data_IF_078833273469
#
_entry.id   IF_078833273469
#
_cell.length_a   1.000
_cell.length_b   1.000
_cell.length_c   1.000
_cell.angle_alpha   90.00
_cell.angle_beta   90.00
_cell.angle_gamma   90.00
#
_symmetry.space_group_name_H-M   'P 1'
#
loop_
_entity.id
_entity.type
_entity.pdbx_description
1 polymer ?
#
# COMPACT_ATOMS: atom_id res chain seq x y z
N UNK A 1 -12.75 -18.17 -2.75
CA UNK A 1 -11.90 -18.35 -1.09
C UNK A 1 -12.43 -18.97 -0.18
N UNK A 2 -12.08 -19.88 0.82
CA UNK A 2 -12.23 -20.27 1.83
C UNK A 2 -11.44 -20.63 3.15
N UNK A 3 -11.49 -20.65 4.60
CA UNK A 3 -11.04 -21.12 5.10
C UNK A 3 -10.84 -22.86 5.80
N UNK A 4 -9.52 -23.11 5.89
CA UNK A 4 -9.44 -24.29 6.31
C UNK A 4 -9.60 -24.58 8.31
N UNK A 5 -9.78 -25.67 8.62
CA UNK A 5 -10.03 -26.09 9.68
C UNK A 5 -8.98 -25.29 10.75
N UNK A 6 -7.60 -25.26 10.22
CA UNK A 6 -6.86 -24.06 10.95
C UNK A 6 -7.07 -22.89 10.59
N UNK A 7 -7.88 -22.42 10.00
CA UNK A 7 -8.16 -21.08 9.86
C UNK A 7 -6.94 -20.43 9.05
N UNK A 8 -6.79 -21.11 7.98
CA UNK A 8 -5.82 -20.86 6.87
C UNK A 8 -6.56 -20.39 5.50
N UNK A 9 -6.54 -19.37 4.65
CA UNK A 9 -6.68 -19.12 3.62
C UNK A 9 -6.80 -20.16 2.62
N UNK A 10 -7.43 -20.29 1.77
CA UNK A 10 -7.84 -21.34 0.98
C UNK A 10 -8.20 -20.37 -0.40
N UNK A 11 -7.72 -20.70 -1.39
CA UNK A 11 -7.84 -20.42 -2.78
C UNK A 11 -7.89 -21.15 -3.95
N UNK A 12 -8.58 -20.60 -5.23
CA UNK A 12 -8.74 -21.23 -6.38
C UNK A 12 -9.19 -20.86 -7.45
N UNK A 13 -8.46 -20.46 -8.43
CA UNK A 13 -8.60 -20.13 -9.56
C UNK A 13 -10.56 -21.20 -10.02
N UNK A 14 -11.57 -19.83 -10.87
CA UNK A 14 -12.26 -20.78 -11.81
C UNK A 14 -11.60 -20.82 -12.76
N UNK A 15 -12.54 -21.96 -13.39
CA UNK A 15 -12.15 -22.54 -14.96
C UNK A 15 -12.19 -21.16 -15.88
N UNK A 16 -13.32 -20.41 -15.69
CA UNK A 16 -13.11 -19.08 -16.52
C UNK A 16 -11.62 -18.19 -16.43
N UNK A 17 -11.48 -17.86 -15.32
CA UNK A 17 -10.25 -17.57 -14.58
C UNK A 17 -9.36 -18.07 -15.47
N UNK A 18 -9.06 -19.24 -15.45
CA UNK A 18 -7.90 -20.25 -16.03
C UNK A 18 -7.79 -19.94 -17.49
N UNK A 19 -8.73 -19.23 -18.39
CA UNK A 19 -8.85 -19.55 -19.49
C UNK A 19 -8.38 -18.43 -20.16
N UNK A 20 -8.33 -17.31 -19.29
CA UNK A 20 -8.52 -15.79 -20.02
C UNK A 20 -7.66 -14.81 -18.58
N UNK A 21 -7.94 -15.20 -17.42
CA UNK A 21 -6.93 -14.32 -16.49
C UNK A 21 -5.35 -14.42 -16.90
N UNK A 22 -5.20 -13.89 -15.61
CA UNK A 22 -3.62 -13.76 -15.63
C UNK A 22 -3.55 -14.17 -13.94
N UNK A 23 -2.15 -14.21 -13.57
CA UNK A 23 -1.86 -14.81 -11.95
C UNK A 23 -1.68 -13.82 -11.56
N UNK A 24 -2.98 -13.36 -10.50
CA UNK A 24 -3.21 -12.28 -9.09
C UNK A 24 -1.87 -12.03 -8.43
N UNK A 25 -1.03 -13.19 -8.63
CA UNK A 25 -0.12 -13.24 -7.64
C UNK A 25 1.52 -14.18 -8.08
N UNK A 26 2.26 -14.08 -9.28
CA UNK A 26 3.04 -14.98 -10.19
C UNK A 26 3.14 -15.40 -8.73
N UNK A 27 4.10 -15.10 -7.92
CA UNK A 27 5.24 -16.40 -7.11
C UNK A 27 4.34 -16.91 -5.79
N UNK A 28 3.12 -16.63 -5.25
CA UNK A 28 2.35 -17.24 -4.22
C UNK A 28 1.34 -18.03 -5.19
N UNK A 29 0.54 -17.76 -5.98
CA UNK A 29 -0.57 -18.13 -6.69
C UNK A 29 -0.23 -18.21 -8.47
N UNK A 30 0.23 -18.54 -8.71
CA UNK A 30 0.66 -18.97 -10.26
C UNK A 30 -0.44 -19.38 -10.96
N UNK A 31 -1.14 -19.15 -12.18
CA UNK A 31 -2.22 -19.35 -12.92
C UNK A 31 -2.39 -20.67 -13.45
N UNK A 32 -2.89 -21.41 -12.60
CA UNK A 32 -2.77 -23.02 -12.26
C UNK A 32 -4.30 -23.26 -11.75
N UNK A 33 -4.82 -24.51 -12.01
CA UNK A 33 -5.71 -25.19 -11.29
C UNK A 33 -5.29 -25.65 -10.26
N UNK A 34 -6.49 -25.83 -9.09
CA UNK A 34 -6.06 -27.00 -7.80
C UNK A 34 -6.43 -25.49 -6.74
N UNK A 35 -5.91 -26.38 -5.24
CA UNK A 35 -6.46 -25.38 -4.28
C UNK A 35 -4.98 -25.02 -3.55
N UNK A 36 -5.05 -23.50 -3.97
CA UNK A 36 -3.59 -23.22 -3.01
C UNK A 36 -4.47 -22.87 -1.60
N UNK A 37 -3.02 -23.65 -0.60
CA UNK A 37 -3.38 -22.82 0.99
C UNK A 37 -2.36 -21.95 1.06
N UNK A 38 -2.99 -20.49 2.12
CA UNK A 38 -1.83 -19.97 2.31
C UNK A 38 -0.79 -20.25 3.70
N UNK A 39 0.54 -19.71 3.59
CA UNK A 39 1.21 -20.03 5.11
C UNK A 39 0.31 -19.31 6.37
N UNK A 40 0.83 -19.58 7.71
CA UNK A 40 0.48 -18.99 9.16
C UNK A 40 0.90 -17.65 8.91
N UNK A 41 2.30 -17.47 8.17
CA UNK A 41 2.67 -15.87 8.31
C UNK A 41 3.59 -15.54 7.22
N UNK A 42 3.74 -14.58 7.17
CA UNK A 42 3.37 -13.03 7.58
C UNK A 42 2.06 -12.87 7.74
N UNK A 43 1.35 -12.87 7.23
CA UNK A 43 0.02 -12.48 7.09
C UNK A 43 -1.36 -13.24 8.07
N UNK A 44 -0.95 -13.60 8.61
CA UNK A 44 -1.98 -14.12 9.52
C UNK A 44 -2.85 -15.18 9.35
N UNK A 45 -2.03 -15.97 7.68
CA UNK A 45 -2.53 -17.30 7.47
C UNK A 45 -3.52 -16.47 5.89
N UNK A 46 -3.16 -15.45 5.96
CA UNK A 46 -3.76 -14.97 4.40
C UNK A 46 -2.97 -14.90 3.60
N UNK A 47 -3.12 -14.66 2.01
CA UNK A 47 -2.26 -14.34 0.73
C UNK A 47 -1.76 -13.08 0.55
N UNK A 48 -0.43 -12.82 0.63
CA UNK A 48 0.10 -11.03 0.61
C UNK A 48 -0.90 -10.23 -0.09
N UNK A 49 -1.17 -10.96 -1.26
CA UNK A 49 -2.56 -9.75 -2.46
C UNK A 49 -3.72 -9.74 -1.62
N UNK A 50 -3.87 -10.81 -0.99
CA UNK A 50 -5.05 -10.22 -0.11
C UNK A 50 -4.76 -9.40 1.22
N UNK A 51 -3.56 -9.63 1.85
CA UNK A 51 -3.27 -8.79 2.12
C UNK A 51 -2.75 -7.21 2.34
N UNK A 52 -2.51 -6.63 0.97
CA UNK A 52 -2.57 -6.01 0.17
C UNK A 52 -3.96 -4.68 0.30
N UNK A 53 -5.09 -5.62 0.59
CA UNK A 53 -6.16 -5.13 0.47
C UNK A 53 -6.90 -4.56 1.92
N UNK A 54 -6.30 -5.62 2.60
CA UNK A 54 -7.05 -4.43 4.41
C UNK A 54 -6.86 -3.49 4.18
N UNK A 55 -7.01 -3.19 5.17
CA UNK A 55 -6.69 -1.49 5.91
C UNK A 55 -5.67 -2.09 7.31
N UNK A 56 -4.41 -1.60 7.00
CA UNK A 56 -3.50 -1.39 7.91
C UNK A 56 -3.58 -0.11 8.95
N UNK A 57 -2.32 0.28 9.53
CA UNK A 57 -2.44 1.44 10.43
C UNK A 57 -3.83 2.10 10.51
N UNK A 58 -3.47 3.27 10.41
CA UNK A 58 -4.76 4.08 10.56
C UNK A 58 -6.18 3.31 10.19
N UNK A 59 -6.60 2.83 9.00
CA UNK A 59 -7.43 2.35 8.14
C UNK A 59 -7.70 1.19 9.15
N UNK A 60 -7.28 0.49 9.70
CA UNK A 60 -7.53 -0.82 10.65
C UNK A 60 -7.90 0.17 12.25
N UNK A 61 -7.71 0.96 12.95
CA UNK A 61 -8.02 1.65 14.10
C UNK A 61 -9.41 1.77 13.37
N UNK A 62 -9.74 2.30 12.53
CA UNK A 62 -10.68 3.39 11.90
C UNK A 62 -11.89 2.62 12.17
N UNK A 63 -11.80 1.18 11.07
CA UNK A 63 -12.24 0.32 11.00
C UNK A 63 -12.79 -0.71 12.22
N UNK A 64 -12.17 -0.72 13.15
CA UNK A 64 -11.60 -1.02 14.73
C UNK A 64 -12.82 -1.00 15.53
N UNK A 65 -12.70 0.79 15.47
CA UNK A 65 -13.65 1.67 16.08
C UNK A 65 -15.01 1.45 15.99
N UNK A 66 -15.11 1.74 14.50
CA UNK A 66 -16.33 1.62 13.69
C UNK A 66 -17.31 0.39 14.32
N UNK A 67 -16.37 -0.61 14.33
CA UNK A 67 -17.42 -1.91 14.53
C UNK A 67 -17.77 -2.09 15.53
N UNK A 68 -16.74 -1.51 16.34
CA UNK A 68 -17.05 -1.35 17.95
C UNK A 68 -18.06 -0.53 18.48
N UNK A 69 -18.58 0.48 17.62
CA UNK A 69 -19.59 1.46 17.84
C UNK A 69 -20.70 1.00 17.27
N UNK A 70 -20.63 -0.39 16.33
CA UNK A 70 -21.88 -1.12 15.79
C UNK A 70 -22.05 -2.52 17.28
N UNK A 71 -21.04 -2.43 18.03
CA UNK A 71 -21.36 -3.65 19.35
C UNK A 71 -21.23 -4.57 18.59
N UNK A 72 -19.93 -4.82 17.23
CA UNK A 72 -19.42 -5.77 16.98
C UNK A 72 -17.78 -6.28 17.62
N UNK A 73 -17.46 -6.81 18.20
CA UNK A 73 -15.86 -7.31 18.37
C UNK A 73 -15.11 -7.87 17.15
N UNK A 74 -14.22 -6.53 16.98
CA UNK A 74 -13.58 -6.94 15.30
C UNK A 74 -12.35 -8.05 15.95
N UNK A 75 -12.32 -8.66 17.24
CA UNK A 75 -11.28 -9.60 17.15
C UNK A 75 -12.06 -11.27 17.03
N UNK A 76 -12.99 -10.48 17.08
CA UNK A 76 -14.04 -11.81 16.32
C UNK A 76 -14.17 -12.23 14.79
N UNK A 77 -13.49 -11.10 14.11
CA UNK A 77 -13.98 -11.62 12.91
C UNK A 77 -12.77 -12.27 12.05
N UNK A 78 -12.68 -13.08 11.10
CA UNK A 78 -12.49 -13.75 10.13
C UNK A 78 -11.79 -12.97 8.92
N UNK A 79 -10.51 -13.43 8.96
CA UNK A 79 -10.11 -12.94 7.23
C UNK A 79 -10.82 -12.59 6.00
N UNK A 80 -11.96 -13.34 5.83
CA UNK A 80 -12.63 -13.32 4.81
C UNK A 80 -13.91 -12.54 5.02
N UNK A 81 -13.94 -12.15 6.40
CA UNK A 81 -15.06 -11.41 6.76
C UNK A 81 -14.65 -9.92 6.45
N UNK A 82 -12.69 -9.48 7.13
CA UNK A 82 -12.19 -8.28 6.96
C UNK A 82 -12.03 -8.20 4.99
N UNK A 83 -11.89 -9.03 4.68
CA UNK A 83 -11.72 -8.90 2.63
C UNK A 83 -13.74 -8.44 2.66
N UNK A 84 -14.23 -9.11 2.84
CA UNK A 84 -15.81 -8.20 3.03
C UNK A 84 -16.20 -7.50 3.34
N UNK A 85 -15.82 -6.83 4.42
CA UNK A 85 -15.93 -5.57 4.78
C UNK A 85 -15.24 -4.48 3.89
N UNK A 86 -13.82 -4.92 3.18
CA UNK A 86 -13.10 -4.29 2.33
C UNK A 86 -14.22 -3.98 0.69
N UNK A 87 -14.83 -5.16 0.27
CA UNK A 87 -15.44 -5.37 -0.64
C UNK A 87 -14.98 -4.63 -1.94
N UNK A 88 -15.36 -3.54 -2.60
CA UNK A 88 -14.50 -3.45 -4.00
C UNK A 88 -14.27 -2.06 -3.56
N UNK A 89 -13.74 -1.63 -2.18
CA UNK A 89 -13.07 -0.26 -1.91
C UNK A 89 -11.30 -0.62 -2.19
N UNK A 90 -10.82 -1.45 -1.96
CA UNK A 90 -9.43 -2.02 -1.56
C UNK A 90 -8.69 -1.57 -2.61
N UNK A 91 -7.52 -1.60 -2.73
CA UNK A 91 -6.10 -1.08 -3.21
C UNK A 91 -6.32 -2.60 -4.67
N UNK A 92 -6.01 -1.89 -5.35
CA UNK A 92 -5.85 -2.48 -7.06
C UNK A 92 -7.19 -2.52 -7.06
N UNK A 93 -7.17 -3.57 -8.40
CA UNK A 93 -8.96 -4.46 -9.19
C UNK A 93 -9.39 -5.55 -8.41
N UNK A 94 -8.72 -6.46 -7.33
CA UNK A 94 -9.42 -7.29 -6.38
C UNK A 94 -10.74 -6.87 -5.62
N UNK A 95 -12.01 -7.67 -5.88
CA UNK A 95 -12.96 -7.27 -5.45
C UNK A 95 -13.15 -8.28 -4.45
N UNK A 96 -13.84 -8.30 -3.41
CA UNK A 96 -14.74 -9.36 -2.81
C UNK A 96 -16.25 -9.10 -2.23
N UNK A 97 -16.88 -10.67 -2.52
CA UNK A 97 -18.18 -10.82 -2.40
C UNK A 97 -18.18 -12.04 -1.33
N UNK A 98 -19.33 -11.58 -0.32
CA UNK A 98 -20.68 -10.10 -0.55
C UNK A 98 -19.90 -8.88 -0.12
N UNK A 99 -19.96 -8.19 -0.78
CA UNK A 99 -19.44 -6.41 -0.71
C UNK A 99 -20.25 -5.78 0.93
N UNK A 100 -19.68 -6.06 1.65
CA UNK A 100 -20.02 -5.30 2.88
C UNK A 100 -19.61 -3.59 2.96
N UNK A 101 -18.74 -3.20 2.24
CA UNK A 101 -17.97 -2.35 2.36
C UNK A 101 -19.41 -0.79 2.71
N UNK A 102 -19.01 0.22 3.60
CA UNK A 102 -19.87 1.45 3.82
C UNK A 102 -19.42 2.43 3.49
N UNK A 103 -18.46 2.44 2.45
CA UNK A 103 -17.93 3.37 1.80
C UNK A 103 -18.83 4.21 1.11
N UNK A 104 -19.08 5.46 1.35
CA UNK A 104 -19.65 7.12 0.59
C UNK A 104 -18.45 7.80 0.05
N UNK A 105 -18.62 7.68 -1.28
CA UNK A 105 -17.35 8.45 -1.86
C UNK A 105 -18.08 9.63 -2.17
N UNK A 106 -17.80 10.75 -1.03
CA UNK A 106 -18.53 12.19 -1.48
C UNK A 106 -17.16 12.82 -2.20
N UNK A 107 -17.59 14.06 -2.72
CA UNK A 107 -16.89 14.82 -3.72
C UNK A 107 -16.48 16.37 -2.91
N UNK A 108 -16.69 16.57 -1.84
CA UNK A 108 -16.68 17.08 -0.85
C UNK A 108 -16.39 16.48 0.65
N UNK A 109 -15.03 17.44 0.86
CA UNK A 109 -14.40 16.90 2.66
C UNK A 109 -14.48 18.66 2.99
N UNK A 110 -14.72 18.57 4.12
CA UNK A 110 -14.02 20.01 4.66
C UNK A 110 -12.49 19.49 5.28
N UNK A 111 -11.80 19.42 5.44
CA UNK A 111 -10.30 19.29 5.91
C UNK A 111 -9.92 19.79 6.92
N UNK A 112 -10.25 20.68 6.96
CA UNK A 112 -9.85 21.64 8.95
C UNK A 112 -10.88 20.94 9.59
N UNK A 113 -11.88 20.04 9.52
CA UNK A 113 -12.85 19.15 10.72
C UNK A 113 -12.39 18.15 10.47
N UNK A 114 -11.99 17.36 9.39
CA UNK A 114 -11.35 16.19 9.47
C UNK A 114 -10.16 15.91 9.94
N UNK A 115 -9.19 17.04 9.89
CA UNK A 115 -7.88 17.05 10.54
C UNK A 115 -7.94 17.69 12.43
N UNK A 116 -9.09 18.25 12.81
CA UNK A 116 -9.44 18.07 14.34
C UNK A 116 -10.01 17.12 14.61
N UNK A 117 -10.75 16.31 13.92
CA UNK A 117 -11.59 14.80 14.63
C UNK A 117 -9.86 13.86 14.36
N UNK A 118 -9.20 13.65 13.17
CA UNK A 118 -7.92 13.03 13.27
C UNK A 118 -7.01 12.77 14.58
N UNK A 119 -6.56 14.02 15.20
CA UNK A 119 -6.06 14.68 16.51
C UNK A 119 -6.82 14.22 17.23
N UNK A 120 -8.23 13.96 17.51
CA UNK A 120 -8.65 13.40 18.81
C UNK A 120 -8.61 12.19 18.71
N UNK A 121 -8.77 11.46 17.57
CA UNK A 121 -8.93 10.13 17.08
C UNK A 121 -7.66 9.44 18.08
N UNK A 122 -6.39 10.45 17.10
CA UNK A 122 -5.46 9.70 18.09
C UNK A 122 -4.56 10.24 19.00
N UNK A 123 -5.45 10.87 19.87
CA UNK A 123 -5.34 11.58 21.21
C UNK A 123 -5.79 10.17 22.58
N UNK A 124 -6.87 9.54 22.02
CA UNK A 124 -7.48 8.72 22.85
C UNK A 124 -7.59 7.64 22.56
N UNK A 125 -7.32 6.87 23.12
CA UNK A 125 -7.80 4.97 22.60
C UNK A 125 -9.22 4.98 22.93
N UNK A 126 -9.75 5.58 23.64
CA UNK A 126 -11.52 5.22 23.81
C UNK A 126 -12.09 6.58 23.23
N UNK A 127 -11.41 7.45 22.09
CA UNK A 127 -12.25 7.98 21.22
C UNK A 127 -13.43 7.02 20.92
N UNK A 128 -14.72 7.37 20.68
CA UNK A 128 -15.73 7.14 19.92
C UNK A 128 -16.80 7.72 19.63
N UNK A 129 -16.38 9.19 19.11
CA UNK A 129 -16.81 10.37 18.60
C UNK A 129 -17.30 9.54 16.50
N UNK A 130 -18.74 10.88 16.47
CA UNK A 130 -18.88 10.69 14.97
C UNK A 130 -17.60 10.82 13.63
N UNK A 131 -16.62 11.36 14.08
CA UNK A 131 -15.41 11.97 13.35
C UNK A 131 -15.24 10.38 12.87
N UNK A 132 -15.57 8.86 13.82
CA UNK A 132 -14.81 7.90 13.34
C UNK A 132 -15.80 7.36 11.84
N UNK A 133 -17.02 7.15 12.23
CA UNK A 133 -17.93 6.63 11.03
C UNK A 133 -17.37 7.78 10.24
N UNK A 134 -17.17 8.94 9.99
CA UNK A 134 -17.01 10.09 8.76
C UNK A 134 -15.79 9.55 8.13
N UNK A 135 -14.86 8.88 9.10
CA UNK A 135 -13.31 8.14 8.52
C UNK A 135 -13.51 6.81 7.28
N UNK A 136 -14.84 6.22 8.18
CA UNK A 136 -14.78 5.11 7.83
C UNK A 136 -15.52 5.36 6.46
N UNK A 137 -16.27 6.13 6.40
CA UNK A 137 -17.55 6.26 4.98
C UNK A 137 -16.61 7.11 3.93
N UNK A 138 -15.30 7.55 4.34
CA UNK A 138 -14.04 8.19 3.57
C UNK A 138 -12.93 7.45 3.19
N UNK A 139 -12.10 6.60 4.03
CA UNK A 139 -11.38 5.86 4.01
C UNK A 139 -11.20 4.61 3.31
N UNK A 140 -12.58 3.68 3.29
CA UNK A 140 -12.06 2.42 2.74
C UNK A 140 -11.07 1.67 3.43
N UNK A 141 -9.87 1.38 2.68
CA UNK A 141 -9.09 0.15 3.19
C UNK A 141 -7.68 1.41 2.83
N UNK A 142 -7.30 2.62 3.36
CA UNK A 142 -5.65 2.58 3.27
C UNK A 142 -4.79 2.46 4.08
N UNK A 143 -3.57 1.75 3.68
CA UNK A 143 -2.60 1.40 4.16
C UNK A 143 -2.10 2.57 5.21
N UNK A 144 -1.11 2.22 5.88
CA UNK A 144 0.12 3.09 6.56
C UNK A 144 -0.58 3.76 8.04
N UNK A 145 0.75 4.06 8.84
CA UNK A 145 0.07 4.86 9.73
C UNK A 145 -0.60 6.45 10.31
N UNK A 146 -0.70 6.95 8.70
CA UNK A 146 -1.16 8.74 9.31
C UNK A 146 -2.49 8.53 8.61
N UNK A 147 -3.13 9.49 9.27
CA UNK A 147 -4.81 9.75 9.22
C UNK A 147 -5.09 10.24 7.77
N UNK A 148 -5.60 9.45 6.63
CA UNK A 148 -5.86 9.85 5.59
C UNK A 148 -7.68 9.44 4.99
N UNK A 149 -7.89 10.08 3.96
CA UNK A 149 -9.03 10.09 3.06
C UNK A 149 -9.12 9.67 1.75
N UNK A 150 -10.30 9.06 1.15
CA UNK A 150 -10.61 8.94 -0.41
C UNK A 150 -11.26 10.39 -0.90
N UNK A 151 -11.02 11.06 -1.83
CA UNK A 151 -11.70 12.28 -1.92
C UNK A 151 -11.61 12.05 -3.68
N UNK A 152 -13.23 12.88 -4.44
CA UNK A 152 -13.33 12.70 -5.88
C UNK A 152 -13.04 13.97 -6.10
N UNK A 153 -12.05 14.63 -6.87
CA UNK A 153 -11.95 15.89 -6.96
C UNK A 153 -11.18 15.85 -8.56
N UNK A 154 -11.55 16.55 -9.90
CA UNK A 154 -11.78 16.53 -10.73
C UNK A 154 -11.93 15.05 -11.30
N UNK A 155 -13.17 14.59 -11.02
CA UNK A 155 -13.30 13.29 -12.16
C UNK A 155 -12.40 12.01 -11.36
N UNK A 156 -11.55 12.47 -10.84
CA UNK A 156 -9.81 11.26 -10.12
C UNK A 156 -10.28 11.02 -8.73
N UNK A 157 -9.91 10.31 -8.39
CA UNK A 157 -9.79 9.72 -7.29
C UNK A 157 -8.53 10.04 -6.39
N UNK A 158 -8.01 10.67 -5.18
CA UNK A 158 -7.51 11.01 -4.25
C UNK A 158 -7.15 10.51 -3.26
N UNK A 159 -6.13 9.86 -2.67
CA UNK A 159 -5.63 9.88 -1.31
C UNK A 159 -5.20 11.42 -0.38
N UNK A 160 -5.72 11.57 0.26
CA UNK A 160 -5.29 12.85 1.17
C UNK A 160 -4.97 12.65 2.14
N UNK A 161 -3.97 13.29 2.45
CA UNK A 161 -3.58 12.91 4.29
C UNK A 161 -3.56 13.76 5.45
N UNK A 162 -3.57 13.20 6.38
CA UNK A 162 -3.44 14.65 7.62
C UNK A 162 -2.02 14.30 8.28
N UNK A 163 -2.24 15.31 9.64
CA UNK A 163 -0.92 15.23 10.45
C UNK A 163 -0.79 13.74 10.97
N UNK A 164 -0.30 13.17 12.00
CA UNK A 164 0.08 12.58 12.78
C UNK A 164 0.58 13.58 13.83
N UNK A 165 0.24 12.68 15.15
CA UNK A 165 0.29 13.11 16.33
C UNK A 165 1.89 13.61 16.36
N UNK A 166 2.59 12.97 15.99
CA UNK A 166 4.26 13.27 15.90
C UNK A 166 4.92 14.33 15.16
N UNK A 167 4.46 14.25 13.60
CA UNK A 167 4.63 15.61 12.51
C UNK A 167 4.56 16.26 12.41
N UNK A 168 5.81 16.99 11.88
CA UNK A 168 5.66 18.56 12.16
C UNK A 168 4.33 18.77 11.18
N UNK A 169 4.08 20.44 11.76
CA UNK A 169 3.18 21.63 11.10
C UNK A 169 3.16 21.23 9.55
N UNK A 170 4.23 21.56 8.82
CA UNK A 170 4.18 21.28 7.60
C UNK A 170 4.71 20.33 6.75
N UNK A 171 4.21 18.66 7.55
CA UNK A 171 4.78 17.44 6.88
C UNK A 171 3.80 17.27 5.65
N UNK A 172 2.40 17.99 5.30
CA UNK A 172 1.98 17.90 3.59
C UNK A 172 2.66 18.39 2.95
N UNK A 173 3.14 19.31 3.68
CA UNK A 173 3.93 20.81 2.65
C UNK A 173 5.34 20.20 1.87
N UNK A 174 5.93 19.23 3.04
CA UNK A 174 7.41 18.75 2.89
C UNK A 174 6.86 17.70 2.28
N UNK A 175 5.61 16.55 2.17
CA UNK A 175 5.62 15.33 1.05
C UNK A 175 5.30 16.12 0.23
N UNK A 176 4.51 16.98 -0.39
CA UNK A 176 4.64 17.35 -1.74
C UNK A 176 5.76 18.16 -2.63
N UNK A 177 6.55 18.77 -1.71
CA UNK A 177 7.74 18.77 -2.04
C UNK A 177 8.96 17.97 -2.74
N UNK A 178 8.97 16.60 -1.61
CA UNK A 178 9.50 15.60 -1.83
C UNK A 178 9.20 14.90 -3.30
N UNK A 179 7.96 15.17 -3.78
CA UNK A 179 6.96 14.57 -4.95
C UNK A 179 7.66 15.10 -5.96
N UNK A 180 7.52 16.34 -5.94
CA UNK A 180 7.82 17.51 -6.78
C UNK A 180 9.32 16.95 -6.87
N UNK A 181 9.80 16.83 -6.15
CA UNK A 181 11.36 16.60 -6.59
C UNK A 181 12.31 15.30 -6.79
N UNK A 182 11.43 14.26 -6.67
CA UNK A 182 11.06 12.80 -7.47
C UNK A 182 10.67 12.90 -9.01
N UNK A 183 9.86 13.82 -8.94
CA UNK A 183 9.71 13.90 -10.70
C UNK A 183 10.72 14.69 -11.39
N UNK A 184 11.06 15.61 -10.80
CA UNK A 184 12.20 16.54 -11.33
C UNK A 184 13.69 15.10 -11.54
N UNK A 185 13.91 14.77 -10.27
CA UNK A 185 14.84 13.32 -10.25
C UNK A 185 14.48 12.20 -11.54
N UNK A 186 13.56 12.35 -11.96
CA UNK A 186 12.98 10.93 -13.15
C UNK A 186 12.34 10.42 -13.02
N UNK A 187 11.89 10.37 -11.36
CA UNK A 187 10.77 9.36 -11.10
C UNK A 187 9.56 9.68 -11.36
N UNK A 188 9.12 8.10 -11.40
CA UNK A 188 7.48 8.56 -11.93
C UNK A 188 6.49 8.11 -10.73
N UNK A 189 5.84 9.41 -10.83
CA UNK A 189 4.72 9.71 -9.56
C UNK A 189 3.33 9.77 -10.13
N UNK A 190 2.55 9.28 -8.99
CA UNK A 190 0.72 9.55 -9.77
C UNK A 190 1.27 11.49 -9.02
N UNK A 191 0.03 12.12 -9.78
CA UNK A 191 -0.28 13.50 -9.87
C UNK A 191 -0.33 13.69 -8.14
N UNK A 192 0.38 15.19 -7.88
CA UNK A 192 0.41 15.48 -6.20
C UNK A 192 -0.17 16.35 -6.26
N UNK A 193 -0.98 16.96 -5.12
CA UNK A 193 -1.16 18.64 -4.99
C UNK A 193 -1.73 18.99 -3.58
N UNK A 194 -1.44 20.05 -3.46
CA UNK A 194 -1.70 20.66 -1.85
C UNK A 194 -3.14 21.04 -2.05
N UNK A 195 -3.94 20.19 -1.22
CA UNK A 195 -5.32 20.94 -1.14
C UNK A 195 -5.52 22.01 0.58
N UNK A 196 -6.08 22.61 0.10
CA UNK A 196 -6.11 24.36 1.11
C UNK A 196 -4.71 24.59 1.28
N UNK A 197 -4.01 23.78 0.33
CA UNK A 197 -2.13 24.70 0.86
C UNK A 197 -1.41 23.81 1.33
N UNK A 198 -2.32 22.88 2.29
CA UNK A 198 -1.23 22.07 3.40
C UNK A 198 -1.91 21.17 3.57
N UNK A 199 -2.44 19.90 2.85
CA UNK A 199 -3.14 18.69 3.10
C UNK A 199 -2.42 18.23 1.95
N UNK A 200 -1.32 17.39 2.04
CA UNK A 200 -0.86 16.40 0.78
C UNK A 200 -2.00 15.74 0.60
N UNK A 201 -2.14 15.78 -1.23
CA UNK A 201 -3.14 14.86 -1.84
C UNK A 201 -2.14 14.01 -3.08
N UNK A 202 -2.66 12.94 -3.16
CA UNK A 202 -1.74 11.99 -4.40
C UNK A 202 -2.91 10.97 -5.32
N UNK A 203 -3.78 11.31 -5.99
CA UNK A 203 -3.66 10.71 -7.35
C UNK A 203 -4.03 9.36 -7.08
N UNK A 204 -4.59 8.59 -7.19
CA UNK A 204 -4.66 7.18 -6.99
C UNK A 204 -4.37 6.26 -8.66
N UNK A 205 -3.24 5.77 -8.59
CA UNK A 205 -2.65 5.17 -9.93
C UNK A 205 -3.22 4.18 -10.44
N UNK A 206 -4.20 3.30 -9.01
CA UNK A 206 -4.62 2.26 -9.42
C UNK A 206 -6.09 2.40 -10.24
N UNK A 207 -6.64 3.72 -10.49
CA UNK A 207 -7.93 3.95 -10.42
C UNK A 207 -7.64 4.95 -12.30
N UNK A 208 -8.12 4.15 -13.14
CA UNK A 208 -8.34 5.20 -14.38
C UNK A 208 -9.80 5.09 -15.00
N UNK A 209 -10.04 5.90 -16.27
CA UNK A 209 -10.69 5.64 -16.92
C UNK A 209 -11.74 3.88 -17.33
N UNK A 210 -10.39 3.42 -17.49
CA UNK A 210 -10.81 2.35 -18.37
C UNK A 210 -11.66 0.90 -16.78
N UNK A 211 -11.83 1.51 -15.55
CA UNK A 211 -11.71 1.04 -14.41
C UNK A 211 -10.23 0.80 -13.39
N UNK A 212 -10.15 -0.34 -12.92
CA UNK A 212 -8.96 -0.59 -11.99
C UNK A 212 -8.11 -1.25 -11.81
N UNK A 213 -6.65 -1.00 -11.77
CA UNK A 213 -5.80 -1.55 -12.36
C UNK A 213 -5.16 -2.92 -11.60
N UNK A 214 -5.01 -3.96 -11.63
CA UNK A 214 -4.23 -5.14 -10.53
C UNK A 214 -2.95 -4.49 -9.75
N UNK A 215 -3.09 -4.25 -8.50
CA UNK A 215 -1.80 -3.79 -8.31
C UNK A 215 -1.51 -5.21 -6.72
N UNK A 216 -0.03 -5.40 -6.90
CA UNK A 216 0.50 -6.41 -6.12
C UNK A 216 1.43 -5.62 -5.20
N UNK A 217 2.22 -5.47 -3.85
CA UNK A 217 3.44 -5.11 -3.40
C UNK A 217 4.20 -6.02 -3.08
N UNK A 218 5.58 -5.52 -2.75
CA UNK A 218 6.57 -6.34 -3.05
C UNK A 218 6.64 -7.32 -1.90
N UNK A 219 5.82 -7.03 -0.86
CA UNK A 219 5.38 -7.70 0.47
C UNK A 219 4.12 -9.10 -0.01
N UNK A 220 3.74 -8.71 -0.55
CA UNK A 220 2.44 -9.11 -1.00
C UNK A 220 2.77 -10.50 -2.33
N UNK A 221 3.95 -9.96 -3.31
CA UNK A 221 4.55 -10.65 -4.00
C UNK A 221 5.16 -12.03 -3.43
N UNK A 222 6.13 -11.64 -2.63
CA UNK A 222 7.21 -12.58 -1.89
C UNK A 222 6.76 -13.17 -0.36
N UNK A 223 5.79 -12.55 0.20
CA UNK A 223 5.23 -13.52 1.45
C UNK A 223 6.80 -12.33 2.49
N UNK A 224 6.92 -10.89 2.08
CA UNK A 224 7.63 -10.39 3.12
C UNK A 224 7.28 -10.04 4.29
N UNK A 225 7.51 -10.03 5.09
CA UNK A 225 7.02 -8.83 6.79
C UNK A 225 7.47 -7.83 6.39
N UNK A 226 6.52 -6.73 5.91
CA UNK A 226 6.35 -5.36 5.85
C UNK A 226 7.03 -4.77 7.26
N UNK A 227 6.41 -5.51 8.37
CA UNK A 227 6.78 -4.76 9.67
C UNK A 227 8.19 -4.88 10.34
N UNK A 228 8.40 -5.89 9.97
CA UNK A 228 10.36 -5.72 10.02
C UNK A 228 11.15 -5.22 8.89
N UNK A 229 12.44 -5.33 9.09
CA UNK A 229 13.30 -5.22 8.17
C UNK A 229 13.95 -6.50 7.73
N UNK A 230 13.22 -6.90 6.82
CA UNK A 230 12.72 -8.40 6.21
C UNK A 230 13.44 -8.47 4.35
N UNK A 231 13.67 -7.11 3.90
CA UNK A 231 13.90 -7.35 2.22
C UNK A 231 15.27 -6.35 2.27
N UNK A 232 15.93 -7.15 0.98
CA UNK A 232 17.33 -5.75 0.43
C UNK A 232 16.48 -5.66 -0.82
N UNK A 233 17.23 -4.43 -1.73
CA UNK A 233 17.03 -4.03 -2.48
C UNK A 233 17.10 -5.04 -3.95
N UNK A 234 18.05 -5.75 -3.73
CA UNK A 234 18.37 -7.08 -4.49
C UNK A 234 17.06 -7.76 -5.02
N UNK A 235 16.25 -8.20 -3.85
CA UNK A 235 14.70 -8.54 -3.82
C UNK A 235 14.11 -8.04 -4.45
N UNK A 236 14.09 -6.70 -4.52
CA UNK A 236 12.95 -5.89 -5.36
C UNK A 236 13.91 -6.02 -7.10
N UNK A 237 15.04 -5.65 -7.30
CA UNK A 237 15.52 -5.75 -8.34
C UNK A 237 15.34 -7.10 -8.82
N UNK A 238 15.25 -8.29 -8.52
CA UNK A 238 14.49 -9.58 -8.17
C UNK A 238 13.76 -9.76 -8.94
N UNK A 239 12.07 -9.69 -8.06
CA UNK A 239 11.01 -9.54 -8.23
C UNK A 239 10.73 -9.01 -9.71
N UNK A 240 11.21 -7.37 -9.67
CA UNK A 240 11.28 -6.62 -11.15
C UNK A 240 11.62 -7.16 -12.56
N UNK A 241 13.04 -8.08 -12.46
CA UNK A 241 13.16 -8.52 -13.07
C UNK A 241 12.71 -9.68 -13.71
N UNK A 242 11.94 -10.80 -12.49
CA UNK A 242 11.52 -11.59 -13.23
C UNK A 242 9.77 -11.53 -13.35
N UNK A 243 9.28 -10.39 -12.82
CA UNK A 243 7.90 -9.96 -13.53
C UNK A 243 7.95 -9.26 -14.81
N UNK A 244 9.11 -8.02 -15.15
CA UNK A 244 8.86 -7.23 -16.18
C UNK A 244 9.30 -7.76 -17.03
N UNK A 245 10.39 -8.12 -17.37
CA UNK A 245 11.60 -8.77 -18.14
C UNK A 245 11.96 -7.35 -19.18
N UNK A 246 11.83 -6.15 -18.33
CA UNK A 246 12.10 -4.93 -18.81
C UNK A 246 13.60 -4.51 -18.27
N UNK A 247 14.34 -4.16 -18.97
CA UNK A 247 16.24 -3.24 -18.35
C UNK A 247 15.11 -1.90 -17.79
N UNK A 248 14.61 -1.31 -18.55
CA UNK A 248 13.34 -0.33 -18.35
C UNK A 248 13.19 0.10 -17.01
N UNK A 249 12.19 -0.85 -16.29
CA UNK A 249 11.51 -0.84 -15.12
C UNK A 249 12.59 -1.44 -13.77
N UNK A 250 13.85 -1.78 -14.30
CA UNK A 250 15.25 -2.40 -13.44
C UNK A 250 15.46 -0.82 -13.47
N UNK A 251 15.85 0.14 -14.31
CA UNK A 251 16.21 1.61 -14.29
C UNK A 251 14.98 2.48 -13.03
N UNK A 252 13.72 1.81 -12.91
CA UNK A 252 12.98 3.24 -12.04
C UNK A 252 13.41 2.68 -10.63
N UNK A 253 13.28 0.90 -10.38
CA UNK A 253 13.85 0.80 -9.19
C UNK A 253 15.38 1.03 -8.48
N UNK A 254 16.30 1.20 -9.58
CA UNK A 254 17.49 1.64 -9.15
C UNK A 254 17.19 3.25 -8.45
N UNK A 255 16.85 4.15 -9.63
CA UNK A 255 16.34 5.59 -9.33
C UNK A 255 15.98 5.91 -8.17
N UNK A 256 14.50 4.62 -7.37
CA UNK A 256 13.85 5.06 -6.73
C UNK A 256 14.76 4.90 -5.45
N UNK A 257 15.70 3.78 -5.45
CA UNK A 257 16.82 3.13 -4.53
C UNK A 257 17.63 4.29 -4.14
N UNK A 258 18.15 5.39 -4.72
CA UNK A 258 19.30 5.94 -4.76
C UNK A 258 18.34 7.43 -3.96
N UNK A 259 17.18 7.51 -5.04
CA UNK A 259 16.36 8.94 -3.89
C UNK A 259 15.72 8.54 -2.78
N UNK A 260 16.04 7.52 -2.47
CA UNK A 260 15.51 6.96 -1.14
C UNK A 260 16.56 6.98 0.04
N UNK A 261 17.60 6.86 -0.98
CA UNK A 261 19.01 6.92 0.46
C UNK A 261 19.24 8.64 0.45
N UNK A 262 19.54 9.32 -0.75
CA UNK A 262 19.75 10.69 -1.12
C UNK A 262 18.48 11.43 0.13
N UNK A 263 17.50 11.34 0.43
CA UNK A 263 16.70 11.58 1.24
C UNK A 263 16.30 11.53 2.51
N UNK A 264 17.26 10.11 2.96
CA UNK A 264 17.33 9.50 4.22
C UNK A 264 15.80 8.83 4.43
N UNK A 265 15.29 8.42 3.22
CA UNK A 265 14.08 7.52 3.51
C UNK A 265 14.59 5.93 4.30
N UNK A 266 14.30 5.84 5.57
CA UNK A 266 14.44 4.71 5.83
C UNK A 266 12.90 3.91 6.48
N UNK A 267 11.87 4.17 5.82
CA UNK A 267 11.25 3.79 5.94
C UNK A 267 10.11 2.92 4.51
N UNK A 268 11.31 2.48 3.87
CA UNK A 268 11.21 2.31 2.31
C UNK A 268 11.08 0.89 2.60
N UNK A 269 9.95 0.47 3.23
CA UNK A 269 9.41 -1.05 3.87
C UNK A 269 9.05 -1.98 2.30
N UNK A 270 8.71 -3.10 2.31
CA UNK A 270 8.16 -3.76 1.43
C UNK A 270 7.34 -3.75 0.66
N UNK A 271 5.87 -2.73 1.55
CA UNK A 271 4.70 -2.09 1.09
C UNK A 271 5.01 -1.21 -0.02
N UNK A 272 5.94 -0.28 0.27
CA UNK A 272 6.02 0.88 -0.31
C UNK A 272 6.93 0.36 -1.41
N UNK A 273 6.80 -0.66 -2.27
CA UNK A 273 7.34 -0.80 -3.82
C UNK A 273 6.24 -1.96 -4.14
N UNK A 274 5.81 -1.64 -5.29
CA UNK A 274 4.44 -2.20 -5.73
C UNK A 274 4.78 -2.66 -7.58
N UNK A 275 3.76 -3.44 -8.14
CA UNK A 275 3.72 -3.43 -9.35
C UNK A 275 2.12 -3.56 -9.52
N UNK A 276 1.95 -3.06 -11.24
CA UNK A 276 0.56 -2.99 -11.81
C UNK A 276 1.02 -4.11 -13.15
N UNK A 277 -0.07 -4.78 -12.95
CA UNK A 277 -0.83 -5.60 -13.95
C UNK A 277 -1.42 -4.82 -14.92
N UNK A 278 -1.33 -4.55 -16.32
CA UNK A 278 -1.71 -3.58 -17.21
C UNK A 278 -1.71 -4.09 -18.64
N UNK A 279 -2.40 -4.69 -19.55
CA UNK A 279 -2.27 -4.64 -21.41
C UNK A 279 -1.10 -5.97 -21.20
N UNK A 280 -1.81 -7.40 -20.18
CA UNK A 280 -1.12 -8.47 -20.28
C UNK A 280 -0.09 -8.78 -19.86
N UNK A 281 0.99 -7.38 -19.19
CA UNK A 281 2.40 -6.99 -18.59
C UNK A 281 2.19 -6.50 -17.29
N UNK A 282 3.17 -7.35 -16.79
CA UNK A 282 3.58 -6.20 -15.35
C UNK A 282 4.82 -4.90 -15.77
N UNK A 283 4.32 -4.09 -14.89
CA UNK A 283 4.97 -2.79 -14.56
C UNK A 283 5.43 -2.37 -13.17
N UNK A 284 6.37 -2.00 -13.14
CA UNK A 284 6.79 -0.78 -11.49
C UNK A 284 5.98 -0.49 -11.24
N UNK A 285 5.49 0.19 -10.37
CA UNK A 285 4.02 0.56 -10.05
C UNK A 285 4.90 2.03 -9.60
N UNK A 286 4.32 3.54 -10.30
CA UNK A 286 4.65 4.68 -9.41
C UNK A 286 4.90 4.84 -8.15
N UNK A 287 5.82 5.72 -7.86
CA UNK A 287 6.26 5.73 -6.31
C UNK A 287 4.99 6.39 -5.48
N UNK A 288 5.62 5.85 -4.21
CA UNK A 288 4.80 7.05 -3.52
C UNK A 288 5.57 6.65 -1.59
N UNK A 289 4.98 7.68 -0.78
CA UNK A 289 5.70 7.71 0.74
C UNK A 289 7.16 8.17 0.34
N UNK A 290 7.06 9.08 -0.21
CA UNK A 290 8.16 9.67 0.17
C UNK A 290 8.41 10.49 0.20
N UNK A 291 9.49 10.75 1.48
CA UNK A 291 9.52 11.48 2.80
C UNK A 291 10.90 10.98 3.65
N UNK A 292 11.73 11.68 3.97
CA UNK A 292 12.80 10.81 4.87
C UNK A 292 12.02 11.04 6.63
N UNK A 293 12.91 9.94 6.77
CA UNK A 293 12.05 9.16 7.78
C UNK A 293 13.64 8.91 8.78
N UNK A 294 13.09 8.34 9.87
CA UNK A 294 14.25 7.79 11.15
C UNK A 294 14.32 6.54 10.95
N UNK A 295 13.53 5.83 10.33
CA UNK A 295 12.71 3.78 10.12
C UNK A 295 12.55 3.79 11.54
N UNK A 296 12.71 2.25 11.84
CA UNK A 296 12.63 1.05 12.72
C UNK A 296 13.48 1.54 13.74
N UNK A 297 13.64 2.43 15.15
CA UNK A 297 15.25 2.74 15.68
C UNK A 297 15.88 3.39 15.19
N UNK A 298 16.03 4.14 14.01
CA UNK A 298 17.05 4.91 13.49
C UNK A 298 17.43 3.96 11.85
N UNK A 299 17.31 2.52 12.11
CA UNK A 299 17.51 1.71 10.95
C UNK A 299 16.67 2.05 9.31
N UNK A 300 17.44 1.48 8.46
CA UNK A 300 16.93 1.32 7.39
C UNK A 300 16.06 0.18 7.45
N UNK A 301 14.20 -0.06 6.47
CA UNK A 301 13.47 -0.91 6.57
C UNK A 301 13.95 -2.08 5.37
N UNK A 302 14.24 -1.24 4.46
CA UNK A 302 14.96 -2.09 3.29
C UNK A 302 16.53 -1.60 3.32
N UNK A 303 17.21 -2.70 2.91
CA UNK A 303 18.75 -3.02 3.65
C UNK A 303 20.02 -3.00 1.89
N UNK A 304 20.47 -1.95 1.55
CA UNK A 304 21.14 -2.09 0.58
C UNK A 304 22.25 -2.96 0.37
N UNK A 305 22.69 -3.83 -0.74
CA UNK A 305 23.54 -4.34 -0.73
C UNK A 305 24.25 -5.55 0.42
N UNK A 306 23.29 -6.34 1.40
CA UNK A 306 22.72 -6.20 2.75
C UNK A 306 23.81 -5.59 3.60
N UNK A 307 23.63 -4.11 3.66
CA UNK A 307 24.01 -3.34 4.58
C UNK A 307 23.02 -2.06 5.10
N UNK A 308 22.50 -1.77 6.20
CA UNK A 308 21.67 -1.01 6.75
C UNK A 308 22.07 0.12 7.10
N UNK A 309 23.19 0.70 6.66
CA UNK A 309 23.84 2.10 6.87
C UNK A 309 24.51 1.79 5.22
N UNK A 310 24.42 1.74 3.92
CA UNK A 310 24.84 1.46 3.09
C UNK A 310 26.03 2.51 2.66
N UNK A 311 27.07 2.43 1.47
CA UNK A 311 27.91 2.80 1.50
C UNK A 311 27.57 3.64 -0.64
N UNK A 312 28.07 4.73 -0.69
CA UNK A 312 28.18 4.44 -2.46
C UNK A 312 28.61 3.52 -3.20
N UNK A 313 29.43 2.46 -2.56
CA UNK A 313 29.98 1.56 -3.22
C UNK A 313 29.08 0.34 -3.10
N UNK A 314 28.12 0.23 -2.11
CA UNK A 314 27.17 -0.30 -2.18
C UNK A 314 26.05 -0.37 -2.94
N UNK A 315 25.50 0.89 -3.78
CA UNK A 315 24.53 1.49 -4.43
C UNK A 315 24.99 0.79 -5.34
N UNK A 316 26.21 0.84 -5.93
CA UNK A 316 26.91 0.81 -7.40
C UNK A 316 26.79 -0.82 -7.42
N UNK A 317 27.48 -1.67 -6.26
CA UNK A 317 27.25 -2.66 -6.07
C UNK A 317 25.57 -3.69 -6.63
N UNK A 318 25.38 -3.05 -6.25
CA UNK A 318 23.75 -3.35 -6.54
C UNK A 318 23.25 -3.54 -8.19
N UNK A 319 23.43 -2.37 -8.50
CA UNK A 319 23.67 -2.23 -10.13
C UNK A 319 24.21 -2.89 -11.29
N UNK A 320 25.50 -3.74 -10.39
CA UNK A 320 26.05 -4.71 -11.66
C UNK A 320 25.61 -5.92 -11.54
N UNK A 321 25.25 -6.05 -9.86
CA UNK A 321 23.98 -7.84 -9.60
C UNK A 321 22.84 -7.59 -9.97
N UNK A 322 22.31 -6.35 -10.34
CA UNK A 322 20.96 -6.36 -11.61
C UNK A 322 21.23 -6.53 -13.02
N UNK A 323 22.41 -6.10 -13.19
CA UNK A 323 22.87 -6.37 -14.66
C UNK A 323 22.68 -5.11 -15.75
N UNK A 324 22.75 -3.77 -14.60
CA UNK A 324 22.44 -2.91 -15.54
C UNK A 324 23.91 -2.23 -15.28
N UNK A 325 24.81 -2.37 -16.82
CA UNK A 325 25.85 -1.54 -16.99
C UNK A 325 25.47 -0.57 -18.08
#
# INVERSE_FOLDING_TARGET
>A
LALTREGLCAFEYSAEWLSSGFSISPFELPLRSGVFIAKPRPFEGGFGVFDDCLPDGWGLLILDRYLQQKGINPRTLTLLDRLALVGSTGRGALEFRPDNSVVTRQDFADFEKLALEAEKILASDDYMGEGIEEFQDRGGSPGGARPKIFVRYNDKEWLVKFRAKRDSQSIGVDEYRYSLLAKECGIEMPETRLFEGKYFGVERFDRTLGGKLHVVSVAGLIGADYRLPSIDYKHIFQVCAMLTHSVAELWKVYRLMIFNFLIDNKDDHAKNFAFIHRDGDWYFAPAYDLLPSDGINGFRTTSINDSIEPTKEDLLAVVVKAGLN
#
